data_IF_017512629191
#
_entry.id   IF_017512629191
#
_cell.length_a   1.000
_cell.length_b   1.000
_cell.length_c   1.000
_cell.angle_alpha   90.00
_cell.angle_beta   90.00
_cell.angle_gamma   90.00
#
_symmetry.space_group_name_H-M   'P 1'
#
loop_
_entity.id
_entity.type
_entity.pdbx_description
1 polymer ?
#
# COMPACT_ATOMS: atom_id res chain seq x y z
N UNK A 1 -5.73 -27.13 1.48
CA UNK A 1 -6.07 -26.02 1.74
C UNK A 1 -6.91 -25.51 3.12
N UNK A 2 -6.34 -24.65 3.71
CA UNK A 2 -6.64 -24.09 5.33
C UNK A 2 -8.21 -23.59 4.98
N UNK A 3 -9.06 -24.07 5.51
CA UNK A 3 -10.40 -23.05 4.99
C UNK A 3 -10.20 -21.77 5.69
N UNK A 4 -10.44 -20.49 4.99
CA UNK A 4 -9.95 -19.46 5.85
C UNK A 4 -10.53 -19.18 6.66
N UNK A 5 -11.91 -20.00 6.94
CA UNK A 5 -13.00 -19.45 8.39
C UNK A 5 -11.98 -19.83 9.85
N UNK A 6 -11.33 -21.35 9.77
CA UNK A 6 -10.34 -21.48 10.80
C UNK A 6 -9.32 -21.08 10.99
N UNK A 7 -8.81 -20.44 9.55
CA UNK A 7 -7.63 -19.30 9.93
C UNK A 7 -8.04 -18.26 10.58
N UNK A 8 -9.25 -17.44 10.14
CA UNK A 8 -9.99 -16.19 11.25
C UNK A 8 -9.79 -16.85 12.86
N UNK A 9 -10.70 -17.72 12.97
CA UNK A 9 -10.50 -18.31 14.37
C UNK A 9 -9.50 -18.13 14.86
N UNK A 10 -8.45 -19.34 14.70
CA UNK A 10 -7.17 -19.29 15.30
C UNK A 10 -6.61 -17.72 15.14
N UNK A 11 -6.24 -16.72 14.43
CA UNK A 11 -5.43 -15.73 14.37
C UNK A 11 -6.36 -14.57 14.28
N UNK A 12 -6.98 -14.35 15.04
CA UNK A 12 -8.51 -13.19 15.00
C UNK A 12 -7.52 -11.87 14.83
N UNK A 13 -8.06 -11.29 14.00
CA UNK A 13 -7.74 -9.47 13.21
C UNK A 13 -9.19 -9.00 13.63
N UNK A 14 -9.36 -8.18 15.09
CA UNK A 14 -10.22 -7.56 15.16
C UNK A 14 -9.62 -5.81 14.62
N UNK A 15 -10.74 -5.36 13.61
CA UNK A 15 -10.64 -4.17 13.62
C UNK A 15 -11.86 -3.02 14.10
N UNK A 16 -10.80 -1.92 14.03
CA UNK A 16 -11.51 -0.73 15.03
C UNK A 16 -11.98 0.62 13.55
N UNK A 17 -12.41 1.67 14.57
CA UNK A 17 -12.72 2.86 13.38
C UNK A 17 -11.34 3.61 13.68
N UNK A 18 -10.90 4.16 13.26
CA UNK A 18 -9.90 5.39 13.65
C UNK A 18 -10.21 6.88 13.41
N UNK A 19 -10.40 7.83 14.38
CA UNK A 19 -9.90 9.00 14.21
C UNK A 19 -9.32 10.00 14.35
N UNK A 20 -8.67 10.69 13.17
CA UNK A 20 -7.41 11.22 12.79
C UNK A 20 -8.02 13.28 13.38
N UNK A 21 -7.16 13.37 14.33
CA UNK A 21 -7.35 14.98 14.62
C UNK A 21 -5.87 15.40 14.52
N UNK A 22 -6.10 16.89 14.29
CA UNK A 22 -4.86 18.06 13.50
C UNK A 22 -3.77 17.98 14.85
N UNK A 23 -4.03 17.47 16.03
CA UNK A 23 -3.23 18.05 16.91
C UNK A 23 -2.35 16.54 17.06
N UNK A 24 -2.45 15.40 16.09
CA UNK A 24 -1.64 14.28 16.13
C UNK A 24 -0.78 14.26 14.58
N UNK A 25 0.51 13.97 14.90
CA UNK A 25 1.36 14.19 13.73
C UNK A 25 1.05 12.76 12.50
N UNK A 26 0.21 12.99 11.91
CA UNK A 26 0.11 11.87 11.01
C UNK A 26 0.46 11.77 9.93
N UNK A 27 0.80 10.50 8.74
CA UNK A 27 1.07 10.70 7.65
C UNK A 27 0.69 9.59 7.02
N UNK A 28 0.32 9.17 5.67
CA UNK A 28 -0.03 8.39 4.98
C UNK A 28 0.85 7.59 4.36
N UNK A 29 1.29 6.31 4.34
CA UNK A 29 2.38 5.65 3.23
C UNK A 29 1.62 4.83 2.29
N UNK A 30 1.95 5.03 1.17
CA UNK A 30 1.02 4.55 0.19
C UNK A 30 2.02 3.59 -0.70
N UNK A 31 1.97 2.39 -1.27
CA UNK A 31 2.73 1.36 -1.43
C UNK A 31 2.22 0.65 -2.64
N UNK A 32 2.55 0.42 -3.56
CA UNK A 32 2.71 -0.17 -4.80
C UNK A 32 1.77 0.22 -5.26
N UNK A 33 0.79 1.16 -5.58
CA UNK A 33 -0.53 1.35 -6.27
C UNK A 33 0.21 2.16 -7.50
N UNK A 34 0.70 1.22 -8.09
CA UNK A 34 1.44 1.18 -9.73
C UNK A 34 0.29 0.48 -10.87
N UNK A 35 0.68 0.67 -11.70
CA UNK A 35 -0.13 -0.11 -12.79
C UNK A 35 0.32 -1.03 -13.15
N UNK A 36 1.63 -1.98 -13.01
CA UNK A 36 2.33 -3.17 -13.14
C UNK A 36 1.49 -4.06 -12.01
N UNK A 37 0.31 -3.57 -11.24
CA UNK A 37 -0.44 -4.74 -9.87
C UNK A 37 -1.82 -4.06 -10.30
N UNK A 38 -2.26 -3.23 -10.56
CA UNK A 38 -3.85 -2.41 -10.25
C UNK A 38 -4.50 -2.32 -11.76
N UNK A 39 -3.75 -1.91 -12.73
CA UNK A 39 -4.23 -1.79 -13.85
C UNK A 39 -4.71 -3.42 -15.31
N UNK A 40 -5.68 -3.29 -15.79
CA UNK A 40 -6.05 -4.64 -16.38
C UNK A 40 -4.79 -4.85 -17.04
N UNK A 41 -4.15 -5.71 -17.52
CA UNK A 41 -3.50 -5.98 -18.37
C UNK A 41 -2.21 -5.14 -18.64
N UNK A 42 -1.97 -4.67 -17.48
CA UNK A 42 -0.46 -3.81 -17.97
C UNK A 42 0.62 -4.24 -17.56
N UNK A 43 0.72 -5.06 -17.18
CA UNK A 43 2.27 -6.00 -16.18
C UNK A 43 1.58 -7.54 -16.06
N UNK A 44 2.82 -8.23 -16.01
CA UNK A 44 2.81 -9.79 -15.68
C UNK A 44 1.75 -9.81 -14.55
N UNK A 45 1.69 -9.14 -13.47
CA UNK A 45 0.99 -9.24 -12.05
C UNK A 45 0.15 -8.34 -11.79
N UNK A 46 -0.12 -7.30 -13.17
CA UNK A 46 -1.91 -6.91 -12.96
C UNK A 46 -2.89 -7.46 -12.98
N UNK A 47 -4.40 -7.53 -12.47
CA UNK A 47 -5.06 -8.10 -13.13
C UNK A 47 -5.51 -8.47 -14.41
N UNK A 48 -5.71 -10.18 -15.32
CA UNK A 48 -6.10 -9.98 -16.57
C UNK A 48 -7.20 -9.53 -16.99
N UNK A 49 -8.38 -9.46 -15.81
CA UNK A 49 -9.78 -9.17 -16.49
C UNK A 49 -10.08 -7.88 -14.82
N UNK A 50 -11.26 -7.01 -15.06
CA UNK A 50 -11.52 -6.19 -14.07
C UNK A 50 -12.11 -6.89 -13.26
N UNK A 51 -11.18 -6.39 -11.86
CA UNK A 51 -11.41 -6.85 -10.22
C UNK A 51 -11.87 -5.65 -9.49
N UNK A 52 -12.89 -6.20 -9.39
CA UNK A 52 -14.09 -5.09 -8.44
C UNK A 52 -13.00 -4.47 -6.92
N UNK A 53 -12.29 -5.93 -6.27
CA UNK A 53 -11.46 -5.44 -5.53
C UNK A 53 -10.31 -4.62 -5.11
N UNK A 54 -9.47 -4.43 -6.37
CA UNK A 54 -8.66 -3.75 -7.06
C UNK A 54 -9.45 -2.30 -6.92
N UNK A 55 -10.40 -2.05 -7.70
CA UNK A 55 -10.95 -0.99 -8.28
C UNK A 55 -11.46 -0.45 -7.18
N UNK A 56 -11.68 -0.67 -6.21
CA UNK A 56 -12.15 -0.05 -4.68
C UNK A 56 -11.50 0.07 -3.63
N UNK A 57 -10.20 -0.98 -3.94
CA UNK A 57 -8.93 -0.86 -3.07
C UNK A 57 -8.71 0.99 -3.45
N UNK A 58 -8.54 1.27 -5.08
CA UNK A 58 -7.87 2.13 -5.78
C UNK A 58 -8.65 3.67 -4.96
N UNK A 59 -10.38 3.50 -5.24
CA UNK A 59 -11.14 3.96 -5.16
C UNK A 59 -10.48 4.64 -3.72
N UNK A 60 -10.72 4.09 -2.70
CA UNK A 60 -10.40 4.64 -1.32
C UNK A 60 -8.65 5.23 -1.14
N UNK A 61 -8.11 4.55 -1.78
CA UNK A 61 -7.11 5.37 -1.42
C UNK A 61 -6.87 6.76 -2.53
N UNK A 62 -7.56 6.82 -3.18
CA UNK A 62 -7.29 8.37 -3.97
C UNK A 62 -8.30 9.11 -2.79
N UNK A 63 -9.30 8.41 -2.33
CA UNK A 63 -10.34 9.73 -1.28
C UNK A 63 -9.43 9.95 -0.16
N UNK A 64 -8.28 9.08 0.46
CA UNK A 64 -7.73 9.47 1.65
C UNK A 64 -6.82 10.38 1.06
N UNK A 65 -5.82 9.34 -0.32
CA UNK A 65 -5.26 11.03 -0.77
C UNK A 65 -4.73 12.14 -1.04
N UNK A 66 -6.35 12.36 -1.36
CA UNK A 66 -7.27 13.91 -1.49
C UNK A 66 -7.33 14.19 -0.28
N UNK A 67 -7.93 13.86 0.74
CA UNK A 67 -7.93 14.55 2.96
C UNK A 67 -6.62 14.97 2.80
N UNK A 68 -5.36 13.69 2.57
CA UNK A 68 -3.94 14.23 3.09
C UNK A 68 -3.57 15.48 2.04
N UNK A 69 -4.08 15.77 1.26
CA UNK A 69 -3.55 16.69 0.40
C UNK A 69 -3.78 17.97 0.81
N UNK A 70 -5.34 18.07 0.61
CA UNK A 70 -6.18 19.09 1.19
C UNK A 70 -5.55 19.58 2.67
N UNK A 71 -5.55 18.41 3.64
CA UNK A 71 -5.35 18.98 4.74
C UNK A 71 -4.00 19.27 4.87
N UNK A 72 -2.54 19.21 3.96
CA UNK A 72 -1.69 19.42 3.86
C UNK A 72 -0.43 18.57 4.53
N UNK A 73 -1.17 17.86 4.88
CA UNK A 73 -0.44 16.48 5.86
C UNK A 73 0.67 15.44 4.49
N UNK A 74 1.90 14.99 5.38
CA UNK A 74 2.64 14.25 4.45
C UNK A 74 1.76 12.80 3.59
N UNK A 75 2.15 13.24 2.58
CA UNK A 75 1.76 11.78 2.01
C UNK A 75 3.32 11.18 0.90
N UNK A 76 3.35 9.57 1.35
CA UNK A 76 4.80 8.99 1.25
C UNK A 76 4.24 7.75 -0.05
N UNK A 77 5.05 7.91 -0.59
CA UNK A 77 4.82 6.64 -1.86
C UNK A 77 5.89 5.84 -2.06
N UNK A 78 5.50 4.75 -1.95
CA UNK A 78 6.90 3.26 -2.38
C UNK A 78 5.93 3.12 -4.17
N UNK A 79 6.93 2.93 -4.94
CA UNK A 79 6.90 2.28 -6.01
C UNK A 79 7.87 1.79 -6.58
N UNK A 80 6.63 0.13 -6.77
CA UNK A 80 7.93 -0.88 -7.26
C UNK A 80 8.74 -0.48 -8.80
N UNK A 81 9.96 -0.59 -8.56
CA UNK A 81 10.18 -0.32 -9.90
C UNK A 81 11.64 -1.12 -10.12
N UNK A 82 11.79 -1.93 -10.91
CA UNK A 82 12.75 -2.95 -10.69
C UNK A 82 13.64 -2.95 -12.33
N UNK A 83 15.27 -3.17 -12.34
CA UNK A 83 15.70 -3.29 -13.27
C UNK A 83 15.60 -4.32 -13.89
N UNK A 84 15.69 -4.31 -15.34
CA UNK A 84 15.31 -5.32 -16.45
C UNK A 84 16.30 -6.75 -16.24
N UNK A 85 17.70 -6.12 -16.10
CA UNK A 85 18.62 -7.53 -15.86
C UNK A 85 18.68 -7.63 -14.05
N UNK A 86 17.97 -7.42 -13.28
CA UNK A 86 18.39 -8.00 -11.86
C UNK A 86 16.99 -8.51 -11.56
N UNK A 87 16.62 -9.49 -11.32
CA UNK A 87 15.32 -10.48 -11.30
C UNK A 87 14.86 -10.27 -9.67
N UNK A 88 13.71 -10.60 -9.74
CA UNK A 88 13.28 -10.61 -8.27
C UNK A 88 12.50 -12.11 -8.10
N UNK A 89 13.74 -12.65 -8.24
CA UNK A 89 12.58 -14.18 -8.09
C UNK A 89 11.85 -13.77 -6.29
N UNK A 90 10.98 -15.19 -6.71
CA UNK A 90 10.32 -15.86 -7.59
C UNK A 90 8.79 -15.13 -8.60
N UNK A 91 8.78 -13.75 -8.67
CA UNK A 91 8.17 -13.32 -9.34
C UNK A 91 8.55 -12.66 -10.98
N UNK A 92 7.56 -13.11 -11.88
CA UNK A 92 7.64 -12.60 -13.31
C UNK A 92 8.42 -11.36 -13.28
N UNK A 93 9.54 -10.62 -14.52
CA UNK A 93 9.53 -9.46 -14.75
C UNK A 93 8.59 -8.64 -14.03
N UNK A 94 8.33 -7.63 -13.78
CA UNK A 94 6.76 -6.77 -13.16
C UNK A 94 7.88 -5.30 -13.34
N UNK A 95 6.87 -4.16 -13.21
CA UNK A 95 7.12 -2.87 -12.35
C UNK A 95 8.60 -2.43 -13.34
N UNK A 96 8.64 -2.42 -14.74
CA UNK A 96 10.29 -2.00 -14.70
C UNK A 96 10.37 -0.86 -15.03
N UNK A 97 11.69 -0.28 -14.16
CA UNK A 97 11.94 1.22 -14.35
C UNK A 97 11.94 2.02 -15.92
N UNK A 98 10.90 2.82 -15.60
CA UNK A 98 10.94 3.98 -16.94
C UNK A 98 9.61 3.21 -17.84
N UNK A 99 9.00 1.93 -17.66
CA UNK A 99 7.88 1.79 -18.12
C UNK A 99 6.26 1.99 -17.63
N UNK A 100 5.37 2.06 -18.14
CA UNK A 100 4.42 2.68 -17.63
C UNK A 100 3.68 1.60 -16.60
N UNK A 101 4.50 0.46 -16.73
CA UNK A 101 3.84 -0.56 -14.86
C UNK A 101 4.56 -0.31 -13.78
N UNK A 102 5.43 0.56 -14.07
CA UNK A 102 6.07 1.39 -12.70
C UNK A 102 5.58 2.54 -11.95
N UNK A 103 4.34 3.35 -12.79
CA UNK A 103 3.98 4.25 -12.70
C UNK A 103 2.64 4.15 -11.92
N UNK A 104 2.13 4.92 -11.16
CA UNK A 104 1.06 5.19 -10.06
C UNK A 104 0.10 5.19 -11.27
N UNK A 105 -1.22 4.24 -10.75
CA UNK A 105 -2.43 3.98 -11.41
C UNK A 105 -2.28 5.75 -11.86
N UNK A 106 -3.18 5.74 -12.81
CA UNK A 106 -4.36 7.23 -13.16
C UNK A 106 -4.66 8.07 -12.33
N UNK A 107 -5.25 7.28 -11.33
CA UNK A 107 -6.33 7.58 -10.80
C UNK A 107 -5.69 8.34 -9.74
N UNK A 108 -4.12 8.25 -9.56
CA UNK A 108 -3.42 8.85 -8.39
C UNK A 108 -2.63 9.58 -9.34
N UNK A 109 -2.23 9.67 -10.28
CA UNK A 109 -1.22 10.37 -11.30
C UNK A 109 -0.68 12.27 -10.85
N UNK A 110 -2.04 12.62 -10.26
CA UNK A 110 -2.13 14.06 -9.88
C UNK A 110 -1.16 14.32 -8.48
N UNK A 111 -0.66 12.67 -7.92
CA UNK A 111 0.06 13.41 -6.81
C UNK A 111 1.11 13.50 -6.65
N UNK A 112 1.55 13.56 -7.89
CA UNK A 112 3.37 13.70 -8.11
C UNK A 112 3.76 15.00 -8.67
N UNK A 113 2.36 16.19 -8.42
CA UNK A 113 2.69 17.65 -8.15
C UNK A 113 2.32 18.24 -7.08
N UNK A 114 1.74 17.54 -5.93
CA UNK A 114 1.65 18.14 -5.13
C UNK A 114 3.12 18.33 -3.59
N UNK A 115 2.92 18.95 -3.24
CA UNK A 115 4.31 19.16 -2.53
C UNK A 115 3.95 18.98 -1.01
N UNK A 116 3.08 18.37 -0.86
CA UNK A 116 3.52 17.34 0.37
C UNK A 116 3.44 15.74 -0.15
N UNK A 117 3.52 15.36 -1.16
CA UNK A 117 3.92 14.32 -1.60
C UNK A 117 4.95 13.72 -1.88
N UNK A 118 6.35 12.88 -1.37
CA UNK A 118 7.09 12.16 -1.58
C UNK A 118 6.84 10.45 -2.33
N UNK A 119 7.33 10.44 -3.21
CA UNK A 119 7.26 8.82 -4.23
C UNK A 119 8.47 8.71 -3.87
N UNK A 120 9.05 7.45 -3.98
CA UNK A 120 9.78 6.36 -4.00
C UNK A 120 10.11 5.43 -4.94
N UNK A 121 11.04 5.33 -5.85
CA UNK A 121 11.04 4.03 -6.70
C UNK A 121 11.74 3.35 -5.42
N UNK A 122 11.18 1.44 -5.27
CA UNK A 122 11.71 0.87 -4.82
C UNK A 122 12.07 -0.47 -5.68
N UNK A 123 13.39 -1.15 -5.39
CA UNK A 123 14.01 -2.51 -6.56
C UNK A 123 13.14 -3.65 -5.63
N UNK A 124 12.87 -3.65 -4.33
CA UNK A 124 12.13 -5.08 -3.84
C UNK A 124 11.56 -5.00 -3.13
N UNK A 125 10.67 -5.99 -2.48
CA UNK A 125 9.35 -6.02 -1.41
C UNK A 125 9.66 -4.97 0.26
N UNK A 126 10.80 -5.21 0.34
CA UNK A 126 10.97 -4.06 1.24
C UNK A 126 11.16 -2.35 0.85
N UNK A 127 10.59 -1.85 1.07
CA UNK A 127 10.29 -0.01 0.78
C UNK A 127 11.82 0.78 1.43
N UNK A 128 11.83 0.24 2.93
CA UNK A 128 12.91 0.83 3.28
C UNK A 128 14.32 0.58 3.08
N UNK A 129 14.44 -0.65 2.56
CA UNK A 129 15.56 -1.47 1.68
C UNK A 129 15.87 -0.83 0.56
N UNK A 130 14.53 -1.22 -0.57
CA UNK A 130 14.52 -0.58 -1.74
C UNK A 130 14.89 0.76 -2.18
N UNK A 131 14.55 1.38 -1.32
CA UNK A 131 14.84 3.07 -1.85
C UNK A 131 16.24 3.65 -0.83
N UNK A 132 16.91 2.95 -0.49
CA UNK A 132 18.20 3.31 -0.31
C UNK A 132 18.89 4.11 -1.40
N UNK A 133 19.38 5.16 -1.46
CA UNK A 133 19.83 5.82 -2.57
C UNK A 133 21.49 5.72 -2.46
N UNK A 134 21.92 5.84 -3.60
CA UNK A 134 23.31 5.41 -4.18
C UNK A 134 24.25 5.95 -3.06
N UNK A 135 24.03 6.80 -2.44
CA UNK A 135 24.69 7.67 -1.17
C UNK A 135 24.79 6.88 0.32
N UNK A 136 23.83 5.92 0.49
CA UNK A 136 23.11 5.18 1.50
C UNK A 136 22.60 5.98 1.77
N UNK A 137 21.90 7.39 1.64
CA UNK A 137 20.91 7.77 2.17
C UNK A 137 19.32 7.16 1.91
N UNK A 138 18.49 7.24 2.99
CA UNK A 138 16.99 7.55 2.66
C UNK A 138 16.14 8.12 3.41
N UNK A 139 14.94 8.82 2.41
CA UNK A 139 14.36 9.99 2.57
C UNK A 139 13.30 9.32 3.62
N UNK A 140 12.92 8.18 4.00
CA UNK A 140 11.99 8.27 5.11
C UNK A 140 12.16 8.03 6.60
N UNK A 141 11.70 9.55 7.04
CA UNK A 141 12.25 10.24 8.53
C UNK A 141 10.71 9.72 8.97
N UNK A 142 10.54 8.75 9.60
CA UNK A 142 9.32 8.43 10.75
C UNK A 142 9.48 9.44 11.92
N UNK A 143 8.74 10.19 11.96
CA UNK A 143 8.78 10.50 13.38
C UNK A 143 7.35 9.74 14.12
N UNK A 144 7.61 9.33 15.52
CA UNK A 144 7.56 7.95 16.26
C UNK A 144 6.12 8.20 16.83
N UNK A 145 5.11 8.70 15.95
CA UNK A 145 3.91 9.15 16.43
C UNK A 145 2.91 9.67 15.68
N UNK A 146 2.61 9.07 14.54
CA UNK A 146 1.57 8.46 14.06
C UNK A 146 1.74 8.31 12.22
N UNK A 147 1.26 6.96 12.60
CA UNK A 147 1.27 5.87 10.94
C UNK A 147 0.15 5.38 10.55
N UNK A 148 -0.56 6.59 9.83
CA UNK A 148 -1.31 5.33 8.78
C UNK A 148 -0.70 4.90 7.56
N UNK A 149 0.22 3.90 7.36
CA UNK A 149 0.23 3.20 6.42
C UNK A 149 -0.81 2.75 5.88
N UNK A 150 -1.51 2.67 4.82
CA UNK A 150 -2.19 1.98 4.30
C UNK A 150 -1.80 1.19 2.86
N UNK A 151 -0.91 0.23 3.16
CA UNK A 151 -0.90 -1.07 2.05
C UNK A 151 -1.27 -1.82 1.42
N UNK A 152 -1.60 -1.37 0.53
CA UNK A 152 -2.44 -2.14 -0.62
C UNK A 152 -1.67 -2.70 -1.58
N UNK A 153 -0.98 -4.04 -0.70
CA UNK A 153 -0.45 -4.81 -1.99
C UNK A 153 -1.07 -5.74 -2.55
N UNK A 154 -0.81 -5.84 -3.85
CA UNK A 154 -0.97 -6.55 -4.60
C UNK A 154 0.00 -8.05 -5.23
N UNK A 155 0.89 -8.06 -4.42
CA UNK A 155 2.24 -8.83 -4.68
C UNK A 155 2.90 -9.08 -3.23
N UNK A 156 2.60 -9.10 -1.89
CA UNK A 156 3.17 -10.03 -0.91
C UNK A 156 3.96 -9.21 0.38
N UNK A 157 3.46 -9.63 2.01
CA UNK A 157 3.88 -9.31 3.19
C UNK A 157 3.55 -8.02 3.17
N UNK A 158 3.42 -7.78 4.91
CA UNK A 158 2.07 -6.52 5.71
C UNK A 158 2.86 -5.73 6.31
N UNK A 159 1.98 -4.75 6.52
CA UNK A 159 1.32 -3.77 7.68
C UNK A 159 -0.17 -3.08 6.93
N UNK A 160 -1.15 -3.26 7.61
CA UNK A 160 -1.86 -2.18 7.56
C UNK A 160 -3.36 -2.36 7.48
N UNK A 161 -4.13 -2.03 8.00
CA UNK A 161 -5.68 -1.58 8.04
C UNK A 161 -6.55 -1.91 6.79
N UNK A 162 -7.50 -1.67 6.97
CA UNK A 162 -8.74 -2.72 5.76
C UNK A 162 -9.72 -1.58 6.49
N UNK A 163 -10.28 -0.86 5.31
CA UNK A 163 -11.28 0.16 5.76
C UNK A 163 -12.69 -0.44 4.96
N UNK A 164 -12.59 -1.79 3.90
CA UNK A 164 -13.95 -2.63 4.04
C UNK A 164 -14.16 -4.24 4.87
N UNK A 165 -14.97 -4.52 5.46
CA UNK A 165 -15.94 -5.65 5.33
C UNK A 165 -15.50 -6.46 4.22
N UNK A 166 -14.83 -7.20 3.94
CA UNK A 166 -14.58 -8.20 2.86
C UNK A 166 -13.56 -7.52 1.44
N UNK A 167 -13.00 -6.69 1.61
CA UNK A 167 -11.99 -6.02 0.46
C UNK A 167 -10.25 -5.99 0.68
N UNK A 168 -9.58 -7.10 0.03
CA UNK A 168 -8.44 -7.75 0.35
C UNK A 168 -7.70 -6.97 -0.70
N UNK A 169 -7.62 -6.81 -1.79
CA UNK A 169 -7.01 -6.75 -3.22
C UNK A 169 -6.09 -7.40 -3.46
N UNK A 170 -6.00 -8.51 -2.58
CA UNK A 170 -4.97 -9.64 -2.94
C UNK A 170 -5.82 -10.74 -3.44
N UNK A 171 -5.70 -11.58 -4.64
CA UNK A 171 -6.63 -12.80 -4.56
C UNK A 171 -5.87 -13.79 -3.79
N UNK A 172 -6.17 -13.42 -2.62
CA UNK A 172 -5.49 -14.83 -1.46
C UNK A 172 -5.78 -14.03 -0.18
N UNK A 173 -7.26 -14.24 0.42
CA UNK A 173 -7.36 -14.27 1.27
C UNK A 173 -6.67 -14.52 2.83
N UNK A 174 -5.82 -15.30 2.21
CA UNK A 174 -5.31 -16.45 3.44
C UNK A 174 -4.30 -15.73 3.64
N UNK A 175 -3.80 -15.29 2.81
CA UNK A 175 -2.26 -14.11 2.89
C UNK A 175 -2.76 -12.67 3.27
N UNK A 176 -3.36 -12.50 2.77
CA UNK A 176 -4.40 -11.07 3.89
C UNK A 176 -3.97 -11.30 5.10
N UNK A 177 -4.94 -12.25 5.25
CA UNK A 177 -5.28 -12.07 6.55
C UNK A 177 -4.48 -12.69 7.47
N UNK A 178 -3.33 -13.62 7.26
CA UNK A 178 -2.07 -13.56 8.29
C UNK A 178 -1.05 -12.12 8.47
N UNK A 179 -0.93 -11.54 7.04
CA UNK A 179 -0.40 -10.52 6.93
C UNK A 179 -1.22 -9.09 7.79
N UNK A 180 -2.40 -9.28 7.96
CA UNK A 180 -3.05 -8.29 8.93
C UNK A 180 -2.71 -8.74 10.58
N UNK A 181 -3.02 -10.26 11.18
CA UNK A 181 -2.17 -10.43 11.96
C UNK A 181 -1.10 -10.56 12.51
N UNK A 182 0.11 -10.62 11.62
CA UNK A 182 1.58 -10.09 11.97
C UNK A 182 1.43 -8.69 12.33
N UNK A 183 1.01 -8.14 11.24
CA UNK A 183 1.06 -6.26 11.11
C UNK A 183 0.10 -6.20 12.81
N UNK A 184 -0.70 -6.39 13.19
CA UNK A 184 -1.13 -6.38 14.36
C UNK A 184 -0.45 -6.76 15.67
N UNK A 185 0.11 -7.64 15.36
CA UNK A 185 0.90 -8.36 16.73
C UNK A 185 2.50 -7.44 16.92
N UNK A 186 2.61 -6.59 16.12
CA UNK A 186 4.01 -6.07 15.61
C UNK A 186 3.39 -4.28 16.39
N UNK A 187 1.99 -4.26 16.54
CA UNK A 187 2.06 -2.86 17.50
C UNK A 187 1.04 -2.45 16.52
N UNK A 188 0.57 -2.63 14.58
CA UNK A 188 -0.16 -1.71 14.10
C UNK A 188 -1.53 -2.31 14.42
N UNK A 189 -2.53 -1.06 14.08
CA UNK A 189 -3.94 -0.66 14.34
C UNK A 189 -4.50 -1.09 13.09
N UNK A 190 -5.01 -2.24 13.01
CA UNK A 190 -5.98 -2.73 11.79
C UNK A 190 -7.24 -1.77 11.71
N UNK A 191 -7.46 -0.71 11.12
CA UNK A 191 -8.84 -0.15 10.79
C UNK A 191 -9.65 -0.72 10.02
N UNK A 192 -11.48 -0.54 9.87
CA UNK A 192 -12.22 -0.60 8.88
C UNK A 192 -12.86 1.11 8.76
N UNK A 193 -12.21 1.58 9.09
CA UNK A 193 -13.00 3.01 9.16
C UNK A 193 -11.89 3.95 9.46
N UNK A 194 -11.14 4.99 8.38
CA UNK A 194 -10.76 5.82 9.36
C UNK A 194 -11.69 7.39 8.97
N UNK A 195 -12.05 8.58 9.81
CA UNK A 195 -12.75 9.48 10.23
C UNK A 195 -11.68 10.57 10.23
N UNK A 196 -12.06 11.70 9.95
CA UNK A 196 -11.11 13.41 10.40
C UNK A 196 -12.05 14.12 10.82
N UNK A 197 -11.40 14.78 12.25
CA UNK A 197 -12.08 15.94 12.51
C UNK A 197 -12.14 17.08 11.41
N UNK A 198 -13.51 17.84 11.96
CA UNK A 198 -14.01 18.74 10.97
C UNK A 198 -13.08 20.10 11.34
#
# INVERSE_FOLDING_TARGET
MVPIDLLKEQLPVHQESLLLTADVKTGLVLVDVVNGFCTVGAGNLAPRQPDKQISEMVNEVVSLARVFCEKKWPVFGFLDSHHPDIPEHPYPPHCIAGTDESKLVPALQWMENEPNVTLKCKDCIDGFLGSIEKDGSNVLSIGSKAIISKLYMCAGFFHVANTMKDVAAHPQDLMHHIGLYLAKGRGAKVVSEVSFDA
#
